data_IF_039561144899
#
_entry.id   IF_039561144899
#
_cell.length_a   1.000
_cell.length_b   1.000
_cell.length_c   1.000
_cell.angle_alpha   90.00
_cell.angle_beta   90.00
_cell.angle_gamma   90.00
#
_symmetry.space_group_name_H-M   'P 1'
#
loop_
_entity.id
_entity.type
_entity.pdbx_description
1 polymer ?
#
# COMPACT_ATOMS: atom_id res chain seq x y z
N UNK A 1 76.80 21.63 -12.73
CA UNK A 1 75.63 20.59 -12.48
C UNK A 1 74.27 20.73 -11.60
N UNK A 2 74.34 22.08 -10.82
CA UNK A 2 72.49 22.41 -10.93
C UNK A 2 71.64 22.38 -11.60
N UNK A 3 71.58 22.83 -12.88
CA UNK A 3 70.72 23.18 -13.54
C UNK A 3 69.93 21.43 -14.46
N UNK A 4 70.72 20.71 -14.16
CA UNK A 4 70.10 19.56 -14.13
C UNK A 4 69.31 18.78 -13.25
N UNK A 5 69.24 18.88 -12.05
CA UNK A 5 68.76 18.28 -10.42
C UNK A 5 67.72 19.86 -10.87
N UNK A 6 67.59 20.61 -10.93
CA UNK A 6 66.19 21.79 -10.95
C UNK A 6 65.42 21.30 -11.84
N UNK A 7 65.91 20.74 -13.03
CA UNK A 7 64.81 20.05 -14.00
C UNK A 7 64.32 19.10 -13.80
N UNK A 8 64.87 18.23 -12.82
CA UNK A 8 64.21 16.76 -11.96
C UNK A 8 63.57 17.19 -11.22
N UNK A 9 63.86 17.64 -10.14
CA UNK A 9 62.56 18.54 -9.19
C UNK A 9 61.30 19.10 -9.88
N UNK A 10 61.56 20.02 -10.96
CA UNK A 10 60.36 20.63 -11.55
C UNK A 10 59.81 19.12 -11.97
N UNK A 11 59.85 18.70 -12.93
CA UNK A 11 59.29 17.57 -13.08
C UNK A 11 58.36 16.44 -12.70
N UNK A 12 59.05 16.05 -10.97
CA UNK A 12 58.39 15.56 -10.35
C UNK A 12 57.37 16.48 -9.35
N UNK A 13 57.53 17.71 -9.19
CA UNK A 13 56.25 18.67 -9.28
C UNK A 13 54.99 18.69 -10.12
N UNK A 14 55.57 18.43 -11.21
CA UNK A 14 54.66 18.81 -12.23
C UNK A 14 53.76 17.39 -12.67
N UNK A 15 54.61 15.98 -12.46
CA UNK A 15 53.73 15.09 -12.14
C UNK A 15 52.91 14.70 -10.53
N UNK A 16 53.22 15.31 -9.68
CA UNK A 16 52.43 15.57 -8.69
C UNK A 16 51.28 16.37 -8.70
N UNK A 17 51.03 17.69 -9.36
CA UNK A 17 50.57 18.30 -9.61
C UNK A 17 49.72 17.92 -10.70
N UNK A 18 50.08 17.06 -11.91
CA UNK A 18 48.73 16.27 -12.83
C UNK A 18 48.27 15.29 -12.13
N UNK A 19 48.76 14.70 -11.09
CA UNK A 19 48.20 13.56 -10.06
C UNK A 19 46.71 14.16 -9.60
N UNK A 20 47.09 15.15 -8.79
CA UNK A 20 46.29 16.05 -7.90
C UNK A 20 44.75 16.53 -8.77
N UNK A 21 45.37 17.30 -10.17
CA UNK A 21 44.38 17.73 -11.12
C UNK A 21 43.25 16.10 -11.55
N UNK A 22 44.04 15.32 -11.68
CA UNK A 22 43.58 13.99 -12.03
C UNK A 22 42.11 13.50 -11.00
N UNK A 23 42.69 13.23 -9.49
CA UNK A 23 41.72 13.09 -8.49
C UNK A 23 41.07 14.37 -8.02
N UNK A 24 41.35 15.21 -8.34
CA UNK A 24 40.41 16.55 -8.28
C UNK A 24 39.33 17.01 -9.13
N UNK A 25 39.50 16.46 -10.91
CA UNK A 25 38.48 16.24 -11.63
C UNK A 25 37.95 15.56 -11.13
N UNK A 26 37.79 14.10 -11.05
CA UNK A 26 37.51 12.82 -10.24
C UNK A 26 36.34 13.17 -9.23
N UNK A 27 36.63 13.90 -8.03
CA UNK A 27 36.02 14.51 -7.18
C UNK A 27 34.90 15.10 -7.33
N UNK A 28 34.79 16.34 -8.31
CA UNK A 28 33.87 17.04 -9.33
C UNK A 28 32.94 16.23 -9.93
N UNK A 29 33.43 15.54 -10.90
CA UNK A 29 32.40 14.57 -11.17
C UNK A 29 31.59 13.60 -10.09
N UNK A 30 32.33 13.28 -9.59
CA UNK A 30 30.98 12.44 -8.29
C UNK A 30 30.08 13.34 -7.37
N UNK A 31 30.58 14.35 -7.13
CA UNK A 31 29.81 15.62 -6.52
C UNK A 31 28.92 16.23 -7.65
N UNK A 32 29.25 16.36 -8.73
CA UNK A 32 28.28 16.48 -9.67
C UNK A 32 27.00 15.35 -10.29
N UNK A 33 27.57 14.26 -9.79
CA UNK A 33 26.52 13.28 -10.36
C UNK A 33 25.54 12.80 -9.05
N UNK A 34 26.35 13.37 -8.04
CA UNK A 34 25.35 12.78 -6.65
C UNK A 34 24.28 13.80 -6.43
N UNK A 35 25.14 15.03 -7.02
CA UNK A 35 23.93 16.10 -6.82
C UNK A 35 22.98 16.24 -8.16
N UNK A 36 22.99 15.58 -9.08
CA UNK A 36 22.23 15.51 -9.74
C UNK A 36 20.95 14.68 -9.35
N UNK A 37 21.39 13.04 -8.84
CA UNK A 37 21.08 12.16 -8.73
C UNK A 37 20.06 12.42 -7.15
N UNK A 38 20.44 13.52 -6.49
CA UNK A 38 19.61 14.12 -5.10
C UNK A 38 18.60 14.92 -5.55
N UNK A 39 18.50 15.97 -6.70
CA UNK A 39 17.47 16.95 -7.17
C UNK A 39 16.65 15.82 -8.46
N UNK A 40 16.80 14.54 -9.02
CA UNK A 40 16.35 13.82 -9.74
C UNK A 40 15.03 13.04 -8.11
N UNK A 41 15.90 12.46 -7.49
CA UNK A 41 14.99 12.60 -5.80
C UNK A 41 13.82 13.06 -5.74
N UNK A 42 14.77 14.41 -5.68
CA UNK A 42 13.42 15.53 -5.07
C UNK A 42 12.59 16.01 -5.92
N UNK A 43 12.70 15.67 -7.13
CA UNK A 43 11.32 16.15 -8.18
C UNK A 43 10.30 15.07 -8.40
N UNK A 44 11.22 13.68 -8.21
CA UNK A 44 10.35 12.47 -8.12
C UNK A 44 9.23 12.69 -6.73
N UNK A 45 10.10 12.68 -5.54
CA UNK A 45 9.51 13.29 -4.32
C UNK A 45 8.27 14.28 -4.51
N UNK A 46 8.32 15.05 -5.26
CA UNK A 46 7.03 16.02 -5.36
C UNK A 46 6.55 15.72 -6.43
N UNK A 47 6.19 14.82 -7.22
CA UNK A 47 5.55 14.38 -8.12
C UNK A 47 4.78 13.47 -7.53
N UNK A 48 5.40 12.99 -6.48
CA UNK A 48 4.40 12.04 -5.85
C UNK A 48 3.73 12.31 -5.21
N UNK A 49 4.03 13.52 -4.71
CA UNK A 49 3.14 14.39 -3.49
C UNK A 49 1.58 15.11 -3.96
N UNK A 50 2.69 16.20 -5.12
CA UNK A 50 1.34 16.80 -6.08
C UNK A 50 0.71 16.17 -6.99
N UNK A 51 0.91 14.88 -7.20
CA UNK A 51 -0.35 14.22 -8.10
C UNK A 51 -1.19 13.63 -6.91
N UNK A 52 -1.14 13.32 -5.68
CA UNK A 52 -1.75 12.34 -4.88
C UNK A 52 -2.40 13.59 -3.68
N UNK A 53 -2.43 14.64 -4.02
CA UNK A 53 -2.25 16.06 -3.10
C UNK A 53 -3.78 16.96 -3.16
N UNK A 54 -4.46 16.59 -4.00
CA UNK A 54 -5.59 17.81 -4.98
C UNK A 54 -7.16 16.85 -5.29
N UNK A 55 -8.06 17.38 -4.90
CA UNK A 55 -9.24 16.55 -5.03
C UNK A 55 -9.59 16.63 -6.98
N UNK A 56 -9.68 15.62 -7.19
CA UNK A 56 -10.01 15.24 -9.17
C UNK A 56 -10.75 16.48 -9.16
N UNK A 57 -11.84 16.28 -8.62
CA UNK A 57 -13.46 17.50 -8.34
C UNK A 57 -13.04 19.01 -8.56
N UNK A 58 -12.40 19.23 -7.28
CA UNK A 58 -12.82 20.81 -7.17
C UNK A 58 -11.10 21.61 -6.91
N UNK A 59 -10.09 20.55 -6.92
CA UNK A 59 -8.41 21.01 -6.74
C UNK A 59 -9.01 21.07 -5.58
N UNK A 60 -9.18 21.20 -4.46
CA UNK A 60 -9.09 21.62 -2.71
C UNK A 60 -8.86 20.19 -2.38
N UNK A 61 -8.09 21.00 -0.95
CA UNK A 61 -7.38 19.72 -0.60
C UNK A 61 -7.58 18.52 0.47
N UNK A 62 -6.67 17.58 0.15
CA UNK A 62 -7.01 16.13 0.58
C UNK A 62 -6.46 15.87 1.70
N UNK A 63 -7.31 15.28 2.89
CA UNK A 63 -7.56 15.07 3.95
C UNK A 63 -7.29 13.88 4.18
N UNK A 64 -6.13 12.75 4.94
CA UNK A 64 -6.31 11.77 5.25
C UNK A 64 -7.75 11.13 5.84
N UNK A 65 -8.59 10.12 5.49
CA UNK A 65 -9.46 9.46 6.82
C UNK A 65 -9.41 7.84 6.52
N UNK A 66 -9.65 7.05 7.40
CA UNK A 66 -9.57 5.33 7.70
C UNK A 66 -11.08 5.38 7.25
N UNK A 67 -10.85 4.60 6.36
CA UNK A 67 -12.44 3.73 5.83
C UNK A 67 -12.26 2.21 6.24
N UNK A 68 -13.47 1.94 6.84
CA UNK A 68 -13.25 1.05 7.58
C UNK A 68 -15.00 -0.49 6.61
N UNK A 69 -14.52 -1.34 6.66
CA UNK A 69 -15.98 -2.05 6.19
C UNK A 69 -16.34 -2.85 6.99
N UNK A 70 -17.86 -3.26 6.86
CA UNK A 70 -18.31 -3.77 8.09
C UNK A 70 -19.62 -2.36 8.95
N UNK A 71 -20.25 -3.41 9.48
CA UNK A 71 -21.10 -2.61 10.58
C UNK A 71 -20.97 -2.76 11.81
N UNK A 72 -19.91 -3.55 11.79
CA UNK A 72 -18.97 -3.89 13.58
C UNK A 72 -18.21 -2.89 14.32
N UNK A 73 -18.69 -1.99 14.62
CA UNK A 73 -18.16 -0.44 14.90
C UNK A 73 -16.98 -1.48 16.29
N UNK A 74 -16.77 -2.42 16.95
CA UNK A 74 -16.54 -3.30 17.66
C UNK A 74 -14.85 -3.74 16.83
N UNK A 75 -14.78 -4.03 15.81
CA UNK A 75 -13.97 -4.84 15.04
C UNK A 75 -13.70 -4.11 13.46
N UNK A 76 -13.53 -3.21 13.33
CA UNK A 76 -13.39 -2.24 11.82
C UNK A 76 -12.62 -2.90 11.10
N UNK A 77 -12.86 -4.03 10.24
CA UNK A 77 -11.82 -4.14 9.27
C UNK A 77 -11.28 -3.47 8.07
N UNK A 78 -10.14 -2.86 8.33
CA UNK A 78 -9.97 -2.01 7.30
C UNK A 78 -10.15 -2.31 5.60
N UNK A 79 -10.63 -1.28 4.47
CA UNK A 79 -11.23 -1.48 3.05
C UNK A 79 -9.70 -2.14 2.26
N UNK A 80 -10.28 -3.35 1.51
CA UNK A 80 -8.64 -3.98 1.14
C UNK A 80 -9.78 -3.95 -0.35
N UNK A 81 -8.99 -3.51 -1.39
CA UNK A 81 -9.63 -4.34 -2.69
C UNK A 81 -8.51 -4.96 -2.91
N UNK A 82 -9.28 -6.40 -3.95
CA UNK A 82 -8.68 -7.48 -4.58
C UNK A 82 -7.81 -6.62 -6.03
N UNK A 83 -6.87 -6.46 -6.05
CA UNK A 83 -6.30 -6.28 -7.19
C UNK A 83 -5.62 -7.23 -8.39
N UNK A 84 -6.90 -7.28 -8.83
CA UNK A 84 -6.37 -8.07 -9.97
C UNK A 84 -5.38 -7.82 -10.86
N UNK A 85 -4.42 -9.22 -10.87
CA UNK A 85 -3.07 -8.49 -12.06
C UNK A 85 -3.90 -8.30 -13.35
N UNK A 86 -4.06 -7.13 -13.60
CA UNK A 86 -4.42 -6.99 -15.23
C UNK A 86 -3.46 -7.23 -16.80
N UNK A 87 -2.77 -7.91 -16.19
CA UNK A 87 -1.34 -8.58 -17.09
C UNK A 87 -1.19 -9.82 -17.10
N UNK A 88 -1.56 -10.80 -16.29
CA UNK A 88 -1.69 -12.20 -16.32
C UNK A 88 -3.08 -13.03 -16.39
N UNK A 89 -3.71 -13.49 -17.38
CA UNK A 89 -4.64 -14.28 -17.89
C UNK A 89 -5.14 -15.43 -17.05
N UNK A 90 -3.93 -16.06 -16.73
CA UNK A 90 -4.00 -17.57 -15.75
C UNK A 90 -3.87 -17.38 -14.24
N UNK A 91 -3.77 -15.82 -13.59
CA UNK A 91 -3.57 -15.29 -12.32
C UNK A 91 -4.82 -15.15 -11.02
N UNK A 92 -5.25 -16.48 -10.36
CA UNK A 92 -6.40 -16.40 -9.43
C UNK A 92 -5.86 -14.94 -8.56
N UNK A 93 -7.49 -15.14 -7.68
CA UNK A 93 -7.16 -13.38 -6.75
C UNK A 93 -6.01 -13.68 -5.55
N UNK A 94 -4.91 -13.26 -5.93
CA UNK A 94 -3.79 -13.63 -5.45
C UNK A 94 -3.12 -12.01 -4.64
N UNK A 95 -3.89 -10.98 -4.35
CA UNK A 95 -3.69 -10.15 -3.58
C UNK A 95 -4.68 -9.02 -3.29
N UNK A 96 -4.97 -8.19 -2.21
CA UNK A 96 -5.59 -7.57 -1.86
C UNK A 96 -4.29 -5.93 -1.42
N UNK A 97 -4.73 -4.87 -2.36
CA UNK A 97 -3.71 -3.99 -1.96
C UNK A 97 -5.23 -3.00 -0.97
N UNK A 98 -3.73 -2.00 0.13
CA UNK A 98 -4.39 -1.95 0.80
C UNK A 98 -5.21 -0.19 0.19
N UNK A 99 -5.98 0.32 0.52
CA UNK A 99 -7.02 1.33 0.02
C UNK A 99 -6.59 2.61 0.97
N UNK A 100 -6.13 3.85 0.45
CA UNK A 100 -6.09 5.18 1.28
C UNK A 100 -7.34 5.56 0.61
N UNK A 101 -7.98 6.71 1.96
CA UNK A 101 -9.67 6.98 1.42
C UNK A 101 -8.68 8.63 2.05
N UNK A 102 -8.86 9.62 1.24
CA UNK A 102 -8.80 11.01 1.22
C UNK A 102 -10.03 11.94 1.12
N UNK A 103 -10.77 12.42 2.36
CA UNK A 103 -11.79 13.39 1.73
C UNK A 103 -11.11 15.13 1.46
N UNK A 104 -11.96 15.46 0.67
CA UNK A 104 -11.61 16.69 -0.15
C UNK A 104 -12.51 17.77 1.57
N UNK A 105 -11.35 18.34 1.66
CA UNK A 105 -11.83 19.46 2.75
C UNK A 105 -12.73 20.88 1.93
N UNK A 106 -13.04 20.27 0.66
CA UNK A 106 -13.88 21.81 -0.05
C UNK A 106 -15.00 21.19 -0.47
N UNK A 107 -15.09 20.02 -0.86
CA UNK A 107 -16.44 19.54 -1.63
C UNK A 107 -16.98 18.24 -0.71
N UNK A 108 -16.22 17.77 0.39
CA UNK A 108 -16.91 16.63 0.96
C UNK A 108 -16.47 15.01 0.26
N UNK A 109 -16.15 15.16 -0.89
CA UNK A 109 -15.97 13.67 -1.42
C UNK A 109 -14.68 13.17 -0.96
N UNK A 110 -14.83 11.54 -0.89
CA UNK A 110 -14.22 10.65 -0.17
C UNK A 110 -13.09 10.00 -1.84
N UNK A 111 -11.95 10.30 -1.79
CA UNK A 111 -11.11 9.50 -2.49
C UNK A 111 -10.05 8.63 -2.52
N UNK A 112 -10.76 7.76 -3.50
CA UNK A 112 -9.81 6.31 -3.25
C UNK A 112 -8.61 6.27 -3.88
N UNK A 113 -7.16 5.76 -3.31
CA UNK A 113 -6.21 5.62 -3.86
C UNK A 113 -5.80 4.33 -3.53
N UNK A 114 -5.21 3.31 -4.62
CA UNK A 114 -4.25 2.03 -4.27
C UNK A 114 -3.21 2.76 -4.16
N UNK A 115 -2.86 2.09 -3.25
CA UNK A 115 -1.36 2.52 -2.44
C UNK A 115 -0.43 1.08 -2.93
N UNK A 116 0.01 1.77 -4.42
CA UNK A 116 1.25 0.01 -5.20
C UNK A 116 2.04 0.41 -4.21
N UNK A 117 3.17 1.00 -3.34
CA UNK A 117 4.52 0.72 -2.79
C UNK A 117 4.17 0.26 -1.68
N UNK A 118 2.92 0.54 -0.94
CA UNK A 118 2.71 -0.40 0.82
C UNK A 118 2.41 -1.64 0.25
N UNK A 119 1.50 -1.99 -1.39
CA UNK A 119 1.15 -3.11 -1.94
C UNK A 119 2.09 -4.23 -2.07
N UNK A 120 3.46 -3.06 -2.21
CA UNK A 120 5.06 -4.24 -2.85
C UNK A 120 5.33 -4.48 -1.49
N UNK A 121 5.17 -3.82 -0.15
CA UNK A 121 5.68 -3.81 1.40
C UNK A 121 5.14 -4.72 1.27
N UNK A 122 3.62 -4.87 1.54
CA UNK A 122 2.59 -6.03 2.18
C UNK A 122 3.20 -7.25 1.58
N UNK A 123 3.15 -7.46 -0.23
CA UNK A 123 3.39 -8.34 -0.99
C UNK A 123 4.97 -8.90 -0.38
N UNK A 124 5.77 -8.28 0.26
CA UNK A 124 7.60 -9.10 0.82
C UNK A 124 6.80 -9.83 2.40
N UNK A 125 6.10 -9.05 3.05
CA UNK A 125 5.53 -9.87 3.81
C UNK A 125 4.61 -10.94 4.01
N UNK A 126 4.94 -12.05 3.97
CA UNK A 126 3.84 -13.42 4.18
C UNK A 126 2.50 -13.52 4.89
N UNK A 127 1.85 -13.03 4.37
CA UNK A 127 0.31 -12.84 5.12
C UNK A 127 0.03 -14.36 6.71
N UNK A 128 0.44 -14.33 7.85
CA UNK A 128 0.21 -15.41 8.40
C UNK A 128 -1.05 -16.37 7.82
N UNK A 129 -0.10 -17.71 7.72
CA UNK A 129 -1.75 -18.66 6.88
C UNK A 129 -2.11 -18.85 7.86
N UNK A 130 -3.58 -18.72 7.62
CA UNK A 130 -4.85 -18.59 8.18
C UNK A 130 -4.44 -19.99 8.65
N UNK A 131 -3.88 -20.41 9.31
CA UNK A 131 -4.03 -22.37 9.94
C UNK A 131 -5.57 -22.40 9.78
N UNK A 132 -5.40 -23.90 9.08
CA UNK A 132 -6.99 -24.68 8.59
C UNK A 132 -7.38 -25.01 9.76
N UNK A 133 -8.45 -24.66 10.53
CA UNK A 133 -9.16 -25.19 10.96
C UNK A 133 -9.26 -26.62 11.38
N UNK A 134 -8.43 -27.31 12.03
CA UNK A 134 -8.10 -28.81 12.04
C UNK A 134 -9.51 -29.00 12.29
N UNK A 135 -10.25 -29.87 11.28
CA UNK A 135 -11.86 -30.49 11.47
C UNK A 135 -11.42 -32.05 12.43
N UNK A 136 -11.88 -31.94 14.02
CA UNK A 136 -11.88 -33.08 14.28
C UNK A 136 -13.03 -34.36 13.74
N UNK A 137 -13.02 -35.45 13.63
CA UNK A 137 -13.59 -35.96 13.51
C UNK A 137 -14.40 -36.13 14.95
N UNK A 138 -15.51 -35.99 15.09
CA UNK A 138 -16.71 -36.82 15.92
C UNK A 138 -17.44 -37.55 15.00
N UNK A 139 -17.16 -39.22 15.45
CA UNK A 139 -17.20 -40.02 15.39
C UNK A 139 -18.41 -40.78 15.66
N UNK A 140 -19.74 -40.96 15.95
CA UNK A 140 -20.60 -42.07 16.80
C UNK A 140 -21.12 -42.21 18.11
N UNK A 141 -22.46 -41.82 17.59
CA UNK A 141 -23.34 -43.36 17.87
C UNK A 141 -24.08 -42.67 19.52
N UNK A 142 -25.76 -42.43 19.47
CA UNK A 142 -26.59 -43.49 19.57
C UNK A 142 -28.56 -43.14 19.56
N UNK A 143 -29.22 -43.96 19.43
CA UNK A 143 -30.57 -43.95 19.21
C UNK A 143 -31.06 -44.09 20.33
N UNK A 144 -32.37 -43.23 20.45
CA UNK A 144 -33.40 -43.50 20.84
C UNK A 144 -34.72 -42.40 20.88
N UNK A 145 -35.93 -42.69 19.84
CA UNK A 145 -36.64 -43.67 19.63
C UNK A 145 -38.14 -42.53 20.66
N UNK A 146 -38.82 -43.07 20.22
CA UNK A 146 -40.33 -42.45 20.72
C UNK A 146 -40.78 -41.05 21.24
N UNK A 147 -42.20 -40.48 20.65
CA UNK A 147 -42.90 -39.43 21.30
C UNK A 147 -43.79 -38.85 20.15
N UNK A 148 -45.09 -39.25 20.08
CA UNK A 148 -46.56 -39.06 19.18
C UNK A 148 -47.17 -38.14 20.37
N UNK A 149 -47.59 -37.28 19.49
CA UNK A 149 -48.89 -36.38 19.97
C UNK A 149 -49.20 -35.20 18.97
N UNK A 150 -50.00 -35.26 18.16
CA UNK A 150 -51.32 -35.12 17.96
C UNK A 150 -52.29 -33.92 18.62
N UNK A 151 -52.79 -33.71 17.88
CA UNK A 151 -54.49 -32.25 18.29
C UNK A 151 -54.08 -31.31 19.17
N UNK A 152 -54.71 -30.27 18.71
CA UNK A 152 -55.76 -29.82 18.00
C UNK A 152 -56.43 -28.09 17.54
N UNK A 153 -56.66 -27.80 16.68
CA UNK A 153 -57.90 -27.03 16.81
C UNK A 153 -57.59 -25.66 17.67
N UNK A 154 -57.41 -24.66 16.99
CA UNK A 154 -58.77 -23.57 16.92
C UNK A 154 -58.44 -21.98 16.32
N UNK A 155 -59.50 -22.30 15.16
CA UNK A 155 -60.06 -21.10 14.81
C UNK A 155 -60.61 -19.65 15.62
N UNK A 156 -59.70 -18.44 15.31
CA UNK A 156 -60.68 -17.11 15.58
C UNK A 156 -60.62 -16.08 14.31
N UNK A 157 -61.69 -16.15 13.93
CA UNK A 157 -61.97 -14.94 13.10
C UNK A 157 -61.72 -13.42 13.98
N UNK A 158 -61.66 -12.27 13.18
CA UNK A 158 -61.20 -11.30 13.60
C UNK A 158 -61.40 -10.24 12.44
N UNK A 159 -62.49 -9.70 11.55
CA UNK A 159 -62.48 -8.89 10.63
C UNK A 159 -62.47 -7.57 11.58
N UNK A 160 -62.65 -6.64 11.02
CA UNK A 160 -63.45 -5.14 10.90
C UNK A 160 -62.94 -4.32 11.66
N UNK A 161 -63.29 -2.45 10.49
CA UNK A 161 -63.15 -1.62 10.40
C UNK A 161 -61.24 -0.81 10.33
N UNK A 162 -61.06 0.48 9.75
CA UNK A 162 -61.94 1.26 8.83
C UNK A 162 -62.66 2.28 9.36
N UNK A 163 -61.56 3.49 9.05
CA UNK A 163 -62.01 4.65 8.86
C UNK A 163 -60.44 5.37 9.03
N UNK A 164 -60.47 6.46 8.63
CA UNK A 164 -61.05 7.67 7.45
C UNK A 164 -60.26 8.38 6.99
#
# INVERSE_FOLDING_TARGET
>A
MAYRDDRHALELQLAELERENEELRAELSDAREKARQAREEDRERRRNTSSRGGCTVCGGALLPVAVFAGRNDRSPLPLRMSTMRFINPSGGFTSSAPILAKACSSCGFIHHFIDMKKADDALSTEWPSMAEPKAEPSEGGKASDSGSDKASDSEADGDDSGHA
#
